data_IF_642549173214
#
_entry.id   IF_642549173214
#
_cell.length_a   1.000
_cell.length_b   1.000
_cell.length_c   1.000
_cell.angle_alpha   90.00
_cell.angle_beta   90.00
_cell.angle_gamma   90.00
#
_symmetry.space_group_name_H-M   'P 1'
#
loop_
_entity.id
_entity.type
_entity.pdbx_description
1 polymer ?
#
# COMPACT_ATOMS: atom_id res chain seq x y z
N UNK A 1 -18.70 -7.80 -33.05
CA UNK A 1 -17.46 -6.34 -32.09
C UNK A 1 -16.49 -6.93 -31.37
N UNK A 2 -15.77 -6.01 -31.55
CA UNK A 2 -14.13 -6.39 -30.62
C UNK A 2 -14.77 -6.34 -29.41
N UNK A 3 -13.84 -7.34 -29.07
CA UNK A 3 -13.53 -7.85 -27.22
C UNK A 3 -12.30 -6.83 -26.57
N UNK A 4 -12.54 -6.20 -25.57
CA UNK A 4 -11.15 -5.58 -25.22
C UNK A 4 -10.48 -6.76 -24.37
N UNK A 5 -9.08 -6.49 -24.44
CA UNK A 5 -8.32 -7.48 -23.57
C UNK A 5 -7.34 -6.20 -23.57
N UNK A 6 -7.01 -6.62 -21.83
CA UNK A 6 -6.46 -6.05 -20.56
C UNK A 6 -5.84 -6.77 -19.68
N UNK A 7 -4.17 -6.95 -19.60
CA UNK A 7 -3.40 -8.34 -19.23
C UNK A 7 -2.24 -7.20 -18.35
N UNK A 8 -2.53 -7.31 -17.23
CA UNK A 8 -1.40 -6.40 -16.25
C UNK A 8 -0.61 -7.04 -15.84
N UNK A 9 0.94 -7.10 -15.41
CA UNK A 9 1.66 -7.88 -14.89
C UNK A 9 2.33 -6.48 -13.52
N UNK A 10 2.35 -7.79 -12.54
CA UNK A 10 3.19 -6.74 -10.84
C UNK A 10 4.17 -7.19 -10.36
N UNK A 11 5.01 -6.17 -10.07
CA UNK A 11 6.53 -6.83 -9.59
C UNK A 11 6.21 -6.32 -7.95
N UNK A 12 6.79 -7.49 -7.29
CA UNK A 12 7.03 -7.46 -5.85
C UNK A 12 5.99 -7.37 -4.86
N UNK A 13 4.60 -7.82 -5.34
CA UNK A 13 3.25 -8.28 -4.52
C UNK A 13 3.21 -9.29 -3.90
N UNK A 14 2.70 -9.48 -2.64
CA UNK A 14 2.58 -10.92 -1.84
C UNK A 14 1.23 -11.57 -3.07
N UNK A 15 0.09 -10.53 -3.37
CA UNK A 15 -0.79 -11.49 -3.90
C UNK A 15 -1.53 -10.16 -4.55
N UNK A 16 -2.60 -10.15 -5.50
CA UNK A 16 -3.42 -9.35 -5.78
C UNK A 16 -4.44 -9.32 -4.90
N UNK A 17 -5.28 -8.04 -4.32
CA UNK A 17 -6.48 -8.17 -3.83
C UNK A 17 -7.68 -8.09 -4.05
N UNK A 18 -8.09 -7.40 -4.92
CA UNK A 18 -8.95 -6.87 -6.03
C UNK A 18 -9.02 -5.99 -7.00
N UNK A 19 -9.90 -6.01 -7.55
CA UNK A 19 -9.91 -4.82 -9.05
C UNK A 19 -11.25 -4.57 -8.85
N UNK A 20 -11.43 -2.72 -9.03
CA UNK A 20 -12.77 -2.61 -9.23
C UNK A 20 -12.24 -1.97 -11.06
N UNK A 21 -13.67 -1.65 -11.75
CA UNK A 21 -13.40 -1.24 -13.10
C UNK A 21 -14.72 -0.66 -12.61
N UNK A 22 -14.62 0.91 -13.52
CA UNK A 22 -15.52 1.49 -13.82
C UNK A 22 -15.77 2.20 -15.59
N UNK A 23 -17.11 2.05 -15.54
CA UNK A 23 -17.61 2.08 -17.00
C UNK A 23 -18.54 3.75 -16.91
N UNK A 24 -18.61 4.52 -18.12
CA UNK A 24 -19.62 5.69 -18.62
C UNK A 24 -19.41 5.52 -19.70
N UNK A 25 -20.72 5.61 -20.09
CA UNK A 25 -20.96 6.10 -21.92
C UNK A 25 -21.01 7.17 -21.94
N UNK A 26 -19.86 8.31 -22.73
CA UNK A 26 -19.60 9.56 -22.94
C UNK A 26 -20.93 10.11 -23.92
N UNK A 27 -21.54 8.83 -24.69
CA UNK A 27 -22.53 9.12 -25.76
C UNK A 27 -23.31 7.96 -26.08
N UNK A 28 -24.85 8.07 -26.04
CA UNK A 28 -25.52 7.06 -26.57
C UNK A 28 -26.55 7.16 -27.41
N UNK A 29 -26.96 6.80 -28.70
CA UNK A 29 -27.86 7.51 -29.76
C UNK A 29 -29.16 6.23 -28.80
N UNK A 30 -30.31 6.49 -29.00
CA UNK A 30 -31.85 6.16 -29.07
C UNK A 30 -31.80 4.67 -28.57
N UNK A 31 -30.96 4.04 -29.95
CA UNK A 31 -31.36 2.52 -30.31
C UNK A 31 -29.81 2.13 -30.36
N UNK A 32 -28.87 2.65 -29.68
CA UNK A 32 -27.67 2.18 -29.07
C UNK A 32 -27.62 1.39 -27.83
N UNK A 33 -26.92 0.56 -27.50
CA UNK A 33 -26.92 -0.54 -26.05
C UNK A 33 -25.27 -1.01 -26.43
N UNK A 34 -24.67 -0.43 -25.37
CA UNK A 34 -22.96 -1.24 -24.74
C UNK A 34 -23.70 -1.83 -23.76
N UNK A 35 -23.75 -3.40 -23.90
CA UNK A 35 -23.55 -4.57 -23.01
C UNK A 35 -22.56 -5.61 -23.30
N UNK A 36 -21.75 -5.53 -21.86
CA UNK A 36 -20.91 -6.69 -22.44
C UNK A 36 -20.46 -7.52 -20.93
N UNK A 37 -20.24 -8.53 -21.19
CA UNK A 37 -19.07 -9.54 -20.30
C UNK A 37 -18.33 -9.35 -19.69
N UNK A 38 -17.74 -8.89 -18.17
CA UNK A 38 -17.05 -8.48 -17.74
C UNK A 38 -15.57 -10.08 -16.88
N UNK A 39 -14.65 -10.43 -17.62
CA UNK A 39 -14.40 -11.76 -17.42
C UNK A 39 -12.74 -10.74 -16.67
N UNK A 40 -12.56 -11.93 -15.31
CA UNK A 40 -11.20 -11.36 -14.48
C UNK A 40 -10.57 -12.88 -14.29
N UNK A 41 -9.33 -13.18 -14.98
CA UNK A 41 -8.40 -14.43 -14.82
C UNK A 41 -9.27 -15.60 -15.51
N UNK A 42 -10.04 -15.20 -16.54
CA UNK A 42 -11.01 -16.22 -17.50
C UNK A 42 -12.28 -16.72 -16.89
N UNK A 43 -12.51 -15.92 -15.39
CA UNK A 43 -13.50 -16.07 -14.81
C UNK A 43 -14.66 -15.09 -14.62
N UNK A 44 -15.90 -15.75 -15.24
CA UNK A 44 -16.86 -14.32 -15.91
C UNK A 44 -17.17 -13.76 -14.25
N UNK A 45 -17.53 -12.53 -13.98
CA UNK A 45 -17.42 -11.62 -13.01
C UNK A 45 -19.41 -11.57 -12.78
N UNK A 46 -19.47 -10.39 -13.93
CA UNK A 46 -20.69 -9.60 -14.26
C UNK A 46 -21.06 -9.24 -15.61
N UNK A 47 -22.18 -9.35 -15.89
CA UNK A 47 -22.40 -8.93 -17.46
C UNK A 47 -23.04 -6.81 -16.97
N UNK A 48 -22.06 -5.70 -17.56
CA UNK A 48 -22.69 -4.47 -17.61
C UNK A 48 -23.36 -4.22 -19.06
N UNK A 49 -24.06 -2.95 -18.50
CA UNK A 49 -24.86 -2.02 -19.37
C UNK A 49 -24.28 -0.96 -19.10
N UNK A 50 -23.55 0.08 -20.36
CA UNK A 50 -22.71 0.96 -19.84
C UNK A 50 -24.07 2.52 -20.28
N UNK A 51 -24.20 3.35 -18.96
CA UNK A 51 -25.39 4.13 -19.10
C UNK A 51 -24.76 5.16 -19.18
N UNK A 52 -25.65 6.46 -20.33
CA UNK A 52 -24.99 7.69 -20.55
C UNK A 52 -24.95 8.65 -19.06
N UNK A 53 -23.71 9.04 -18.79
CA UNK A 53 -23.57 9.56 -17.69
C UNK A 53 -23.92 9.28 -16.23
N UNK A 54 -23.88 8.00 -15.96
CA UNK A 54 -24.22 7.27 -15.32
C UNK A 54 -22.72 6.40 -15.22
N UNK A 55 -22.04 6.04 -13.88
CA UNK A 55 -20.77 5.81 -13.66
C UNK A 55 -21.15 4.31 -12.94
N UNK A 56 -20.68 3.17 -13.54
CA UNK A 56 -21.62 1.84 -13.24
C UNK A 56 -20.12 1.18 -13.11
N UNK A 57 -19.85 0.75 -12.06
CA UNK A 57 -18.22 -0.05 -11.47
C UNK A 57 -18.51 -1.73 -11.62
N UNK A 58 -17.77 -2.25 -11.93
CA UNK A 58 -17.55 -3.94 -11.48
C UNK A 58 -16.77 -4.23 -10.53
N UNK A 59 -16.30 -4.73 -9.43
CA UNK A 59 -15.27 -5.36 -8.92
C UNK A 59 -15.10 -6.76 -8.37
N UNK A 60 -13.94 -7.57 -8.56
CA UNK A 60 -13.38 -8.75 -8.22
C UNK A 60 -12.55 -9.41 -7.59
N UNK A 61 -12.82 -9.92 -6.28
CA UNK A 61 -11.68 -10.23 -5.56
C UNK A 61 -10.60 -11.12 -6.52
N UNK A 62 -9.46 -11.21 -6.26
CA UNK A 62 -8.29 -11.61 -6.98
C UNK A 62 -7.68 -12.70 -5.80
N UNK A 63 -7.22 -13.83 -6.26
CA UNK A 63 -6.28 -14.70 -5.60
C UNK A 63 -4.96 -15.01 -6.40
N UNK A 64 -4.91 -14.58 -7.32
CA UNK A 64 -3.42 -14.67 -8.13
C UNK A 64 -2.56 -13.68 -7.65
N UNK A 65 -1.53 -13.92 -8.16
CA UNK A 65 0.19 -13.60 -8.20
C UNK A 65 0.34 -13.39 -9.36
N UNK A 66 1.18 -11.85 -9.37
CA UNK A 66 1.62 -11.23 -10.31
C UNK A 66 1.22 -10.90 -12.12
N UNK A 67 0.04 -12.05 -12.16
CA UNK A 67 -0.88 -11.23 -13.62
C UNK A 67 -2.36 -10.85 -13.32
N UNK A 68 -2.52 -10.24 -13.69
CA UNK A 68 -4.61 -9.75 -13.61
C UNK A 68 -4.44 -9.35 -15.06
N UNK A 69 -5.42 -11.01 -15.69
CA UNK A 69 -6.14 -10.64 -17.14
C UNK A 69 -7.64 -10.21 -17.14
N UNK A 70 -7.78 -8.92 -17.55
CA UNK A 70 -9.41 -8.81 -17.68
C UNK A 70 -9.91 -8.51 -18.95
N UNK A 71 -11.02 -9.31 -19.51
CA UNK A 71 -11.36 -9.05 -20.79
C UNK A 71 -13.12 -8.64 -20.79
N UNK A 72 -13.46 -7.80 -21.48
CA UNK A 72 -14.99 -7.30 -21.78
C UNK A 72 -14.75 -7.51 -23.46
N UNK A 73 -16.06 -8.25 -23.00
CA UNK A 73 -16.61 -9.13 -24.24
C UNK A 73 -18.20 -8.75 -24.46
N UNK A 74 -18.43 -8.47 -25.76
CA UNK A 74 -19.71 -7.71 -25.94
C UNK A 74 -21.21 -8.77 -25.75
N UNK A 75 -21.99 -8.61 -25.44
CA UNK A 75 -23.38 -9.64 -25.29
C UNK A 75 -23.72 -9.84 -27.15
N UNK A 76 -24.28 -10.47 -27.56
CA UNK A 76 -25.57 -10.33 -28.19
C UNK A 76 -26.14 -9.66 -28.13
N UNK A 77 -27.12 -8.74 -27.72
CA UNK A 77 -27.28 -7.92 -27.70
C UNK A 77 -27.11 -6.42 -27.92
N UNK A 78 -25.45 -6.30 -27.82
CA UNK A 78 -25.01 -4.98 -27.92
C UNK A 78 -24.79 -4.47 -29.55
N UNK A 79 -24.91 -3.10 -29.65
CA UNK A 79 -24.84 -2.79 -30.75
C UNK A 79 -23.51 -2.16 -30.69
N UNK A 80 -23.01 -1.61 -29.78
CA UNK A 80 -21.40 -1.16 -29.67
C UNK A 80 -20.32 -1.69 -28.99
N UNK A 81 -19.41 -1.84 -28.58
CA UNK A 81 -18.21 -2.53 -28.60
C UNK A 81 -18.22 -2.00 -26.83
N UNK A 82 -17.57 -2.58 -26.32
CA UNK A 82 -17.22 -2.32 -25.12
C UNK A 82 -16.46 -0.79 -24.37
N UNK A 83 -16.78 -0.75 -23.37
CA UNK A 83 -15.78 0.68 -23.27
C UNK A 83 -15.09 0.16 -21.92
N UNK A 84 -14.50 1.29 -21.60
CA UNK A 84 -13.88 0.94 -20.33
C UNK A 84 -13.11 2.38 -19.61
N UNK A 85 -13.63 3.17 -18.36
CA UNK A 85 -12.86 4.54 -17.99
C UNK A 85 -12.49 4.87 -17.19
N UNK A 86 -11.98 3.61 -16.15
CA UNK A 86 -10.81 3.62 -14.98
C UNK A 86 -10.90 2.23 -15.17
N UNK A 87 -9.56 1.55 -14.35
CA UNK A 87 -9.40 0.57 -13.58
C UNK A 87 -8.73 1.18 -12.50
N UNK A 88 -8.97 0.69 -11.38
CA UNK A 88 -8.21 0.34 -9.83
C UNK A 88 -7.92 -1.08 -9.63
N UNK A 89 -6.21 -1.46 -9.15
CA UNK A 89 -5.37 -2.53 -9.02
C UNK A 89 -5.57 -2.70 -7.87
N UNK A 90 -5.84 -3.43 -6.54
CA UNK A 90 -5.59 -2.93 -5.33
C UNK A 90 -4.83 -4.66 -5.08
N UNK A 91 -3.14 -3.97 -4.55
CA UNK A 91 -2.29 -5.12 -4.46
C UNK A 91 -1.82 -5.05 -3.16
N UNK A 92 -1.52 -6.26 -2.44
CA UNK A 92 -0.31 -6.66 -1.32
C UNK A 92 0.82 -6.85 -1.48
N UNK A 93 1.63 -5.94 -1.35
CA UNK A 93 3.55 -6.25 -0.95
C UNK A 93 3.89 -6.92 0.03
N UNK A 94 4.84 -7.62 -0.30
CA UNK A 94 5.11 -7.89 0.69
C UNK A 94 5.94 -6.90 1.78
N UNK A 95 5.82 -7.42 3.22
CA UNK A 95 6.35 -6.47 4.13
C UNK A 95 7.15 -6.01 4.26
N UNK A 96 7.84 -4.43 3.69
CA UNK A 96 8.94 -3.67 3.45
C UNK A 96 9.73 -3.71 4.83
N UNK A 97 9.22 -4.02 5.73
CA UNK A 97 10.18 -4.48 7.08
C UNK A 97 9.30 -5.73 7.61
N UNK A 98 9.94 -6.71 8.14
CA UNK A 98 9.25 -7.77 8.82
C UNK A 98 9.17 -7.68 10.33
N UNK A 99 9.94 -6.58 10.93
CA UNK A 99 9.66 -6.42 12.73
C UNK A 99 9.93 -4.98 12.41
N UNK A 100 9.14 -4.21 13.48
CA UNK A 100 9.44 -2.80 13.79
C UNK A 100 11.21 -2.50 14.55
N UNK A 101 11.40 -0.98 15.32
CA UNK A 101 12.27 -1.23 16.22
C UNK A 101 11.98 -1.70 17.20
N UNK A 102 12.52 -2.60 18.21
CA UNK A 102 12.43 -3.58 19.44
C UNK A 102 11.46 -2.90 20.68
N UNK A 103 10.44 -3.31 21.11
CA UNK A 103 9.89 -3.09 22.30
C UNK A 103 10.66 -2.07 23.36
N UNK A 104 11.52 -3.17 23.76
CA UNK A 104 12.66 -2.37 24.75
C UNK A 104 13.14 -1.11 24.58
N UNK A 105 13.62 -0.63 22.85
CA UNK A 105 14.17 0.24 22.76
C UNK A 105 13.12 1.31 22.55
N UNK A 106 12.23 1.23 22.06
CA UNK A 106 10.81 1.91 22.30
C UNK A 106 10.62 2.48 23.42
N UNK A 107 10.48 1.48 24.71
CA UNK A 107 9.97 2.09 25.52
C UNK A 107 11.39 3.28 25.95
N UNK A 108 12.83 2.56 26.23
CA UNK A 108 13.56 3.50 26.54
C UNK A 108 13.68 4.81 25.95
N UNK A 109 13.47 4.53 24.52
CA UNK A 109 13.56 6.11 23.59
C UNK A 109 12.17 6.95 24.55
N UNK A 110 11.32 6.25 24.62
CA UNK A 110 10.02 6.93 25.06
C UNK A 110 10.26 8.09 26.41
N UNK A 111 10.86 7.11 27.39
CA UNK A 111 11.49 7.65 28.39
C UNK A 111 12.47 8.78 28.35
N UNK A 112 13.40 8.43 27.52
CA UNK A 112 14.32 9.50 26.87
C UNK A 112 13.79 11.02 26.40
N UNK A 113 12.82 10.86 25.37
CA UNK A 113 11.71 12.23 24.63
C UNK A 113 10.89 12.57 26.11
N UNK A 114 10.39 11.95 27.06
CA UNK A 114 9.89 12.18 28.57
C UNK A 114 10.75 13.32 28.65
N UNK A 115 11.89 12.91 28.92
CA UNK A 115 12.70 13.90 30.12
C UNK A 115 13.32 15.13 29.27
N UNK A 116 12.80 14.98 28.26
CA UNK A 116 13.87 16.57 27.58
C UNK A 116 13.12 17.15 26.29
N UNK A 117 12.08 18.15 27.01
CA UNK A 117 11.66 18.64 26.06
C UNK A 117 11.89 19.38 24.76
N UNK A 118 13.11 19.57 24.65
CA UNK A 118 14.04 19.39 23.09
C UNK A 118 13.43 18.12 22.01
N UNK A 119 13.75 17.41 22.60
CA UNK A 119 13.13 16.02 21.98
C UNK A 119 11.85 15.84 21.15
N UNK A 120 10.40 16.05 22.23
CA UNK A 120 8.75 16.32 21.94
C UNK A 120 8.75 16.79 20.23
N UNK A 121 7.79 15.79 19.89
CA UNK A 121 7.44 15.70 18.46
C UNK A 121 8.54 14.65 17.26
N UNK A 122 9.43 14.17 18.02
CA UNK A 122 9.82 13.22 17.35
C UNK A 122 8.76 11.78 17.56
N UNK A 123 8.77 11.03 16.33
CA UNK A 123 7.11 10.08 16.38
C UNK A 123 7.62 9.25 15.17
N UNK A 124 7.10 8.27 14.73
CA UNK A 124 7.20 6.71 13.87
C UNK A 124 7.83 5.81 14.67
N UNK A 125 8.39 5.09 13.93
CA UNK A 125 9.93 3.97 13.78
C UNK A 125 10.87 4.46 14.07
N UNK A 126 12.10 4.77 14.82
CA UNK A 126 12.89 4.93 14.96
C UNK A 126 13.82 4.67 14.15
N UNK A 127 14.08 3.63 14.08
CA UNK A 127 15.53 3.13 13.80
C UNK A 127 14.76 2.29 11.53
N UNK A 128 13.56 2.90 11.30
CA UNK A 128 12.73 2.50 10.06
C UNK A 128 12.10 3.55 9.17
N UNK A 129 12.21 4.14 8.08
CA UNK A 129 12.92 2.88 7.31
C UNK A 129 14.90 3.06 7.15
N UNK A 130 15.57 2.48 6.97
CA UNK A 130 16.81 2.30 7.25
C UNK A 130 17.74 3.76 6.64
N UNK A 131 16.94 4.49 5.85
CA UNK A 131 17.15 5.94 4.96
C UNK A 131 16.78 6.80 6.14
N UNK A 132 15.58 6.85 6.72
CA UNK A 132 15.44 7.71 7.92
C UNK A 132 15.40 7.45 9.10
N UNK A 133 16.07 6.77 9.46
CA UNK A 133 16.92 6.28 11.06
C UNK A 133 16.99 8.05 11.58
N UNK A 134 16.39 8.02 12.85
CA UNK A 134 16.22 9.28 13.17
C UNK A 134 17.92 10.14 13.58
N UNK A 135 17.73 11.09 13.17
CA UNK A 135 18.77 11.73 13.09
C UNK A 135 20.18 11.71 14.30
N UNK A 136 19.68 11.18 15.72
CA UNK A 136 20.51 11.79 16.90
C UNK A 136 19.94 9.85 17.12
N UNK A 137 19.93 8.95 16.62
CA UNK A 137 20.21 7.81 17.16
C UNK A 137 21.03 6.73 15.59
N UNK A 138 21.94 5.93 15.83
CA UNK A 138 22.01 4.94 15.18
C UNK A 138 21.81 3.35 15.75
N UNK A 139 21.42 2.30 14.15
CA UNK A 139 20.65 1.07 14.82
C UNK A 139 21.06 0.26 13.94
N UNK A 140 21.09 -1.51 14.40
CA UNK A 140 20.96 -2.26 13.95
C UNK A 140 20.61 -2.85 12.27
N UNK A 141 20.98 -3.34 11.42
CA UNK A 141 20.37 -4.00 10.87
C UNK A 141 19.50 -5.24 11.17
N UNK A 142 19.66 -5.76 12.23
CA UNK A 142 18.96 -6.80 12.71
C UNK A 142 17.38 -6.56 12.38
N UNK A 143 16.48 -7.72 12.86
CA UNK A 143 15.12 -8.20 12.99
C UNK A 143 15.01 -8.51 14.11
N UNK A 144 13.97 -7.85 15.26
CA UNK A 144 13.82 -6.48 15.19
C UNK A 144 14.93 -5.49 14.94
N UNK A 145 15.35 -4.52 14.67
CA UNK A 145 16.33 -3.34 14.36
C UNK A 145 16.02 -2.51 15.92
N UNK A 146 17.72 -2.78 16.59
CA UNK A 146 18.05 -2.33 17.85
C UNK A 146 18.73 -0.97 17.86
N UNK A 147 18.60 -0.35 18.88
CA UNK A 147 19.25 1.30 18.64
C UNK A 147 20.29 0.79 19.82
N UNK A 148 21.90 1.05 18.87
CA UNK A 148 22.71 0.76 19.08
C UNK A 148 23.68 2.30 19.53
N UNK A 149 23.53 3.11 19.42
CA UNK A 149 23.86 4.84 19.60
C UNK A 149 22.51 6.01 19.92
N UNK A 150 23.04 6.77 20.99
CA UNK A 150 22.53 7.70 21.05
C UNK A 150 23.35 9.13 20.99
N UNK A 151 23.13 10.38 20.38
CA UNK A 151 24.26 11.20 20.03
C UNK A 151 23.39 12.22 20.55
N UNK A 152 23.82 12.70 21.83
CA UNK A 152 23.26 13.72 22.53
C UNK A 152 23.78 15.18 22.47
N UNK A 153 24.78 15.18 21.25
CA UNK A 153 25.72 16.70 20.99
C UNK A 153 24.59 17.41 20.28
N UNK A 154 24.25 18.79 20.40
CA UNK A 154 23.81 19.22 19.28
C UNK A 154 22.37 19.81 19.86
N UNK A 155 21.38 19.18 20.95
CA UNK A 155 20.33 19.09 21.30
C UNK A 155 19.99 20.54 22.53
N UNK A 156 21.22 20.92 22.52
CA UNK A 156 20.88 21.40 24.35
C UNK A 156 20.51 20.66 25.46
N UNK A 157 20.39 19.37 25.55
CA UNK A 157 19.38 18.64 26.21
C UNK A 157 20.15 19.25 28.05
N UNK A 158 19.66 19.62 28.72
CA UNK A 158 19.78 19.72 30.20
C UNK A 158 19.24 18.86 31.31
N UNK A 159 19.39 18.54 32.47
CA UNK A 159 19.24 17.05 33.74
C UNK A 159 19.55 16.19 33.65
N UNK A 160 19.48 15.06 34.13
CA UNK A 160 19.94 13.94 33.93
C UNK A 160 19.20 12.96 32.95
N UNK A 161 20.35 12.04 32.18
CA UNK A 161 20.06 11.04 31.52
C UNK A 161 18.71 9.69 32.20
N UNK A 162 17.58 9.69 31.62
CA UNK A 162 17.01 8.07 32.21
C UNK A 162 17.69 7.41 32.24
N UNK A 163 17.49 5.96 32.90
CA UNK A 163 17.63 4.28 32.62
C UNK A 163 17.98 3.77 31.15
N UNK A 164 18.43 3.69 30.66
CA UNK A 164 18.76 3.15 29.56
C UNK A 164 19.06 1.65 29.72
N UNK A 165 18.15 1.16 30.89
CA UNK A 165 18.75 -1.04 31.14
C UNK A 165 17.54 -1.77 30.71
N UNK A 166 16.58 -1.10 29.67
CA UNK A 166 16.23 -2.17 28.94
C UNK A 166 16.58 -1.53 27.78
N UNK A 167 17.40 -1.15 27.30
CA UNK A 167 17.79 -0.46 25.70
C UNK A 167 19.56 -1.45 25.90
N UNK A 168 19.24 -3.02 26.13
CA UNK A 168 20.11 -3.84 25.95
C UNK A 168 21.33 -3.70 24.78
N UNK A 169 21.18 -3.16 23.85
CA UNK A 169 21.92 -3.04 22.42
C UNK A 169 22.60 -1.71 22.51
N UNK A 170 22.42 -1.02 23.36
CA UNK A 170 23.05 0.06 23.54
C UNK A 170 24.50 0.28 24.19
N UNK A 171 25.15 0.42 22.94
CA UNK A 171 26.79 0.51 23.03
C UNK A 171 27.14 1.58 23.89
N UNK A 172 27.97 1.36 25.61
CA UNK A 172 28.73 2.74 25.74
C UNK A 172 29.82 3.10 24.91
N UNK A 173 30.07 4.10 24.03
CA UNK A 173 31.80 4.49 23.38
C UNK A 173 32.44 5.56 24.47
#
# INVERSE_FOLDING_TARGET
MDTINLSFGFDNVSHLDHVEMYFTEPFLETSETRSFNVTVNRSFVNTTISEYQICTSVWANLQSVGTLDIQLVPTEDSTLAPIISAIEVYTVSQPLVIATTSQNDLDGLEEFIDTFDQLKGWSGDPCLPNDTIWQWLNCSTNQPPRVTSIYLSGFGLQGYLPKFSQMDALEVM
#
